data_IF_005450347880
#
_entry.id   IF_005450347880
#
_cell.length_a   1.000
_cell.length_b   1.000
_cell.length_c   1.000
_cell.angle_alpha   90.00
_cell.angle_beta   90.00
_cell.angle_gamma   90.00
#
_symmetry.space_group_name_H-M   'P 1'
#
loop_
_entity.id
_entity.type
_entity.pdbx_description
1 polymer ?
#
# COMPACT_ATOMS: atom_id res chain seq x y z
N UNK A 1 8.81 -5.02 3.26
CA UNK A 1 7.67 -5.45 2.44
C UNK A 1 6.55 -5.45 3.29
N UNK A 2 5.71 -4.99 2.76
CA UNK A 2 4.63 -4.54 2.55
C UNK A 2 3.01 -5.41 1.73
N UNK A 3 2.10 -5.55 3.10
CA UNK A 3 0.91 -5.38 2.09
C UNK A 3 0.02 -4.50 1.93
N UNK A 4 -0.54 -4.23 0.68
CA UNK A 4 -1.12 -2.69 0.42
C UNK A 4 -2.44 -3.37 -0.05
N UNK A 5 -3.66 -2.94 -0.25
CA UNK A 5 -5.49 -2.85 -1.19
C UNK A 5 -5.02 -1.73 -2.04
N UNK A 6 -5.26 -1.91 -3.77
CA UNK A 6 -5.38 -1.36 -4.21
C UNK A 6 -6.49 -0.50 -4.91
N UNK A 7 -6.23 0.24 -5.05
CA UNK A 7 -7.82 0.80 -5.38
C UNK A 7 -8.82 0.55 -5.92
N UNK A 8 -8.44 -0.80 -6.90
CA UNK A 8 -9.51 -1.60 -7.52
C UNK A 8 -9.94 -2.85 -7.04
N UNK A 9 -9.01 -2.88 -5.87
CA UNK A 9 -9.39 -3.65 -4.91
C UNK A 9 -9.95 -3.48 -3.17
N UNK A 10 -9.83 -2.08 -3.31
CA UNK A 10 -11.09 -1.40 -2.27
C UNK A 10 -12.00 -2.25 -1.87
N UNK A 11 -12.89 -2.88 -2.39
CA UNK A 11 -14.40 -3.13 -2.15
C UNK A 11 -14.02 -5.11 -1.97
N UNK A 12 -13.01 -6.03 -2.15
CA UNK A 12 -12.93 -7.26 -1.79
C UNK A 12 -11.96 -7.24 -0.64
N UNK A 13 -10.81 -5.90 -0.30
CA UNK A 13 -9.73 -5.87 0.44
C UNK A 13 -9.13 -7.07 0.31
N UNK A 14 -8.98 -7.46 -1.44
CA UNK A 14 -7.64 -8.21 -1.68
C UNK A 14 -6.32 -7.46 -1.11
N UNK A 15 -5.36 -8.36 -1.02
CA UNK A 15 -4.15 -7.73 -0.42
C UNK A 15 -3.12 -8.38 -2.13
N UNK A 16 -2.23 -7.18 -1.71
CA UNK A 16 -0.88 -7.05 -2.76
C UNK A 16 0.19 -6.70 -2.06
N UNK A 17 0.68 -8.03 -1.83
CA UNK A 17 2.63 -8.21 -1.34
C UNK A 17 3.49 -7.45 -2.01
N UNK A 18 4.20 -6.80 -1.68
CA UNK A 18 5.23 -6.54 -2.07
C UNK A 18 6.22 -5.01 -1.84
N UNK A 19 7.24 -5.23 -2.23
CA UNK A 19 8.58 -3.78 -1.58
C UNK A 19 8.36 -2.56 -1.82
N UNK A 20 7.69 -1.45 -0.87
CA UNK A 20 8.04 -0.14 -1.41
C UNK A 20 9.22 0.64 -2.06
N UNK A 21 8.50 1.29 -2.98
CA UNK A 21 9.73 1.83 -4.10
C UNK A 21 9.19 3.01 -3.49
N UNK A 22 8.34 3.72 -3.37
CA UNK A 22 7.84 5.48 -3.22
C UNK A 22 6.62 5.29 -2.35
N UNK A 23 6.85 5.87 -1.23
CA UNK A 23 5.71 6.77 -0.29
C UNK A 23 4.97 8.13 -1.04
N UNK A 24 4.05 8.18 -1.17
CA UNK A 24 2.76 9.05 -2.33
C UNK A 24 2.42 10.04 -1.30
N UNK A 25 2.30 9.55 -0.19
CA UNK A 25 1.67 10.52 1.15
C UNK A 25 3.09 11.09 1.81
N UNK A 26 2.21 12.53 1.67
CA UNK A 26 3.24 13.32 2.52
C UNK A 26 3.45 13.25 4.29
N UNK A 27 2.50 12.41 4.88
CA UNK A 27 2.24 12.58 5.87
C UNK A 27 2.87 11.10 6.54
N UNK A 28 3.30 10.96 7.62
CA UNK A 28 3.84 9.75 8.20
C UNK A 28 2.95 8.62 8.80
N UNK A 29 1.76 9.13 9.29
CA UNK A 29 0.49 8.31 9.19
C UNK A 29 -0.81 9.30 8.17
N UNK A 30 -1.84 7.90 8.00
CA UNK A 30 -3.04 8.44 7.45
C UNK A 30 -4.00 7.73 7.98
N UNK A 31 -5.18 8.29 8.16
CA UNK A 31 -6.68 7.30 8.66
C UNK A 31 -6.54 6.03 7.97
N UNK A 32 -5.91 5.89 6.24
CA UNK A 32 -7.01 4.83 5.53
C UNK A 32 -5.96 4.58 5.47
N UNK A 33 -4.17 4.54 5.79
CA UNK A 33 -3.34 3.97 5.68
C UNK A 33 -1.93 4.44 4.63
N UNK A 34 -1.00 4.10 4.45
CA UNK A 34 0.03 5.46 3.41
C UNK A 34 -0.30 4.93 2.83
N UNK A 35 -0.56 6.01 1.39
CA UNK A 35 -0.34 5.70 -0.15
C UNK A 35 0.75 4.82 -0.60
N UNK A 36 0.80 4.03 -1.14
CA UNK A 36 2.79 3.35 -1.27
C UNK A 36 2.63 3.30 -2.75
N UNK A 37 3.96 3.53 -3.33
CA UNK A 37 4.26 2.18 -4.92
C UNK A 37 5.50 1.33 -4.45
N UNK A 38 4.65 0.59 -4.84
CA UNK A 38 5.67 -1.14 -4.91
C UNK A 38 6.75 -1.22 -6.26
N UNK A 39 7.54 -2.11 -5.66
CA UNK A 39 8.97 -1.93 -6.86
C UNK A 39 8.28 -2.43 -7.91
N UNK A 40 6.67 -3.13 -8.11
CA UNK A 40 6.32 -3.91 -8.73
C UNK A 40 5.81 -3.06 -9.95
N UNK A 41 5.60 -1.75 -9.21
CA UNK A 41 4.52 -0.69 -9.96
C UNK A 41 3.40 -0.35 -9.21
N UNK A 42 2.39 -1.31 -8.22
CA UNK A 42 1.12 -1.33 -8.29
C UNK A 42 1.16 -0.35 -7.01
N UNK A 43 0.03 0.45 -7.17
CA UNK A 43 -0.10 1.93 -5.95
C UNK A 43 -1.13 1.16 -5.22
N UNK A 44 -1.22 1.43 -3.90
CA UNK A 44 -2.09 1.06 -2.86
C UNK A 44 -1.79 2.06 -1.28
N UNK A 45 -2.86 1.28 -0.31
CA UNK A 45 -2.65 2.05 0.19
C UNK A 45 -2.37 0.94 1.71
N UNK A 46 -1.39 0.84 2.08
CA UNK A 46 -0.37 -0.02 2.95
C UNK A 46 -1.57 -0.79 4.28
N UNK A 47 -1.65 -1.57 4.34
CA UNK A 47 -2.37 -2.90 5.15
C UNK A 47 -1.72 -3.17 6.59
N UNK A 48 -0.77 -3.69 6.43
CA UNK A 48 0.24 -4.40 6.48
C UNK A 48 1.38 -4.37 6.54
N UNK A 49 2.13 -4.19 7.71
CA UNK A 49 3.97 -3.95 7.28
C UNK A 49 4.16 -5.61 7.38
N UNK A 50 5.08 -6.33 6.59
CA UNK A 50 5.25 -7.56 7.40
C UNK A 50 6.88 -7.25 7.61
N UNK A 51 7.38 -6.86 7.20
CA UNK A 51 9.23 -6.50 8.06
C UNK A 51 9.72 -5.33 7.72
#
# INVERSE_FOLDING_TARGET
MVEIVQKNHQRTNELTEGLVKRILTNASTHPHGIKVQLETGEIGRVKNVLS
#
